data_IF_743514250526
#
_entry.id   IF_743514250526
#
_cell.length_a   1.000
_cell.length_b   1.000
_cell.length_c   1.000
_cell.angle_alpha   90.00
_cell.angle_beta   90.00
_cell.angle_gamma   90.00
#
_symmetry.space_group_name_H-M   'P 1'
#
loop_
_entity.id
_entity.type
_entity.pdbx_description
1 polymer ?
#
# COMPACT_ATOMS: atom_id res chain seq x y z
N UNK A 1 23.05 -4.71 -7.27
CA UNK A 1 22.22 -4.78 -7.89
C UNK A 1 21.12 -5.99 -6.88
N UNK A 2 20.20 -5.66 -6.62
CA UNK A 2 18.82 -4.97 -6.84
C UNK A 2 18.27 -5.14 -5.80
N UNK A 3 17.15 -4.04 -5.64
CA UNK A 3 16.05 -3.32 -6.11
C UNK A 3 15.44 -2.41 -4.99
N UNK A 4 16.12 -1.11 -5.44
CA UNK A 4 15.53 0.08 -4.59
C UNK A 4 13.93 0.33 -5.02
N UNK A 5 13.17 -0.26 -5.74
CA UNK A 5 11.95 0.05 -6.70
C UNK A 5 10.52 -0.75 -5.63
N UNK A 6 10.41 0.43 -4.87
CA UNK A 6 9.07 0.02 -4.15
C UNK A 6 8.39 0.17 -4.80
N UNK A 7 7.41 -1.22 -4.82
CA UNK A 7 6.02 -1.19 -5.63
C UNK A 7 4.68 -0.77 -5.11
N UNK A 8 3.73 0.07 -5.78
CA UNK A 8 3.23 0.38 -5.22
C UNK A 8 1.13 -0.40 -5.14
N UNK A 9 1.37 -1.07 -3.99
CA UNK A 9 -0.12 -1.69 -4.08
C UNK A 9 -1.27 -1.32 -3.34
N UNK A 10 -2.77 -1.40 -3.54
CA UNK A 10 -3.76 -1.20 -2.84
C UNK A 10 -4.04 -2.22 -2.09
N UNK A 11 -4.80 -1.95 -0.88
CA UNK A 11 -4.70 -2.66 0.33
C UNK A 11 -6.37 -3.13 0.38
N UNK A 12 -7.14 -4.56 -0.19
CA UNK A 12 -7.96 -4.68 -0.31
C UNK A 12 -8.84 -4.67 1.35
N UNK A 13 -7.92 -4.89 2.17
CA UNK A 13 -8.61 -5.17 4.05
C UNK A 13 -7.59 -3.82 4.43
N UNK A 14 -8.11 -3.74 5.60
CA UNK A 14 -7.53 -2.42 6.65
C UNK A 14 -6.08 -3.59 6.92
N UNK A 15 -5.19 -2.50 7.07
CA UNK A 15 -3.61 -3.05 7.44
C UNK A 15 -3.27 -1.16 8.48
N UNK A 16 -2.46 -2.47 9.15
CA UNK A 16 -1.35 -1.30 10.35
C UNK A 16 -0.17 -1.47 9.09
N UNK A 17 0.19 -0.49 9.77
CA UNK A 17 2.03 -0.34 8.79
C UNK A 17 2.39 0.91 9.77
N UNK A 18 3.90 0.66 10.52
CA UNK A 18 4.49 1.30 11.30
C UNK A 18 3.90 2.02 11.96
N UNK A 19 2.48 1.20 13.08
CA UNK A 19 1.58 2.27 13.82
C UNK A 19 1.05 2.97 13.17
N UNK A 20 0.70 3.31 11.86
CA UNK A 20 -0.84 3.71 11.18
C UNK A 20 -1.54 2.94 10.79
N UNK A 21 -2.69 3.13 10.50
CA UNK A 21 -3.53 2.18 10.11
C UNK A 21 -4.17 2.83 8.79
N UNK A 22 -4.39 1.68 8.08
CA UNK A 22 -4.69 2.36 6.47
C UNK A 22 -6.08 1.44 6.54
N UNK A 23 -6.58 1.99 5.56
CA UNK A 23 -8.20 1.43 5.09
C UNK A 23 -8.45 0.64 4.16
N UNK A 24 -8.89 0.12 3.67
CA UNK A 24 -9.02 -0.54 2.32
C UNK A 24 -9.33 0.41 1.49
N UNK A 25 -8.26 -0.03 0.17
CA UNK A 25 -8.50 1.18 -1.16
C UNK A 25 -7.05 2.40 -0.82
N UNK A 26 -6.50 1.76 0.54
CA UNK A 26 -5.31 2.72 0.17
C UNK A 26 -4.19 2.28 -0.14
N UNK A 27 -3.41 3.16 -0.72
CA UNK A 27 -2.28 2.69 -1.24
C UNK A 27 -0.68 3.12 -0.60
N UNK A 28 0.20 1.68 -0.14
CA UNK A 28 0.87 1.70 0.24
C UNK A 28 2.43 1.18 -0.69
N UNK A 29 3.98 1.96 -0.67
CA UNK A 29 4.96 1.66 -1.80
C UNK A 29 5.48 0.89 -0.51
N UNK A 30 6.16 -0.18 -0.57
CA UNK A 30 6.66 -1.05 -0.29
C UNK A 30 7.64 -2.11 -1.13
N UNK A 31 8.55 -2.82 -0.64
CA UNK A 31 9.00 -3.56 -1.07
C UNK A 31 8.53 -4.71 -2.04
N UNK A 32 8.59 -5.53 -3.40
CA UNK A 32 8.42 -6.05 -4.44
C UNK A 32 7.98 -7.49 -3.16
N UNK A 33 8.86 -8.19 -2.58
CA UNK A 33 8.35 -9.41 -1.86
C UNK A 33 7.34 -9.48 -0.97
N UNK A 34 7.44 -8.15 0.11
CA UNK A 34 5.99 -7.96 0.47
C UNK A 34 4.88 -7.42 -0.27
N UNK A 35 4.71 -6.97 -1.23
CA UNK A 35 3.72 -6.57 -2.12
C UNK A 35 3.27 -8.08 -2.36
N UNK A 36 4.14 -8.85 -3.28
CA UNK A 36 3.56 -10.06 -3.43
C UNK A 36 3.10 -11.10 -2.41
N UNK A 37 3.62 -11.06 -0.82
CA UNK A 37 2.97 -12.14 -0.04
C UNK A 37 1.50 -11.36 0.58
N UNK A 38 1.94 -9.97 0.22
CA UNK A 38 0.64 -8.89 0.36
C UNK A 38 -0.58 -9.66 -0.55
N UNK A 39 -0.59 -9.77 -1.87
CA UNK A 39 -1.32 -10.36 -2.89
C UNK A 39 -1.80 -11.91 -3.17
N UNK A 40 -0.56 -12.34 -2.29
CA UNK A 40 -0.87 -14.02 -2.51
C UNK A 40 -1.95 -14.04 -1.49
N UNK A 41 -2.42 -13.37 0.16
CA UNK A 41 -2.72 -13.64 1.06
C UNK A 41 -3.85 -12.98 0.27
N UNK A 42 -4.30 -12.29 -0.69
CA UNK A 42 -5.21 -11.67 -0.88
C UNK A 42 -6.34 -10.31 -0.06
N UNK A 43 -4.79 -9.71 0.41
CA UNK A 43 -5.23 -8.65 1.09
C UNK A 43 -4.36 -7.34 0.36
N UNK A 44 -3.90 -7.42 -0.64
CA UNK A 44 -3.77 -6.42 -1.53
C UNK A 44 -3.29 -6.49 -2.81
N UNK A 45 -4.18 -5.67 -4.22
CA UNK A 45 -3.67 -5.47 -5.10
C UNK A 45 -2.32 -5.00 -5.82
N UNK A 46 -1.74 -5.46 -6.61
CA UNK A 46 -1.38 -4.66 -7.20
C UNK A 46 -1.53 -3.26 -8.24
N UNK A 47 -1.27 -2.04 -7.64
CA UNK A 47 -1.48 -0.63 -8.17
C UNK A 47 -0.58 -0.05 -9.03
N UNK A 48 -1.08 -0.05 -10.18
CA UNK A 48 -0.18 0.50 -11.31
C UNK A 48 -0.34 2.67 -10.97
N UNK A 49 0.15 2.62 -10.10
CA UNK A 49 0.45 4.18 -9.68
C UNK A 49 1.57 4.71 -10.31
N UNK A 50 1.87 5.34 -11.26
CA UNK A 50 3.01 5.77 -11.53
C UNK A 50 3.86 6.80 -10.03
N UNK A 51 4.83 7.08 -9.93
CA UNK A 51 5.47 7.52 -8.98
C UNK A 51 5.23 8.81 -8.45
N UNK A 52 4.96 9.21 -9.47
CA UNK A 52 3.97 10.85 -8.80
C UNK A 52 2.64 10.93 -7.80
N UNK A 53 3.01 11.71 -7.12
CA UNK A 53 2.06 11.61 -6.39
C UNK A 53 1.53 10.51 -5.01
N UNK A 54 1.97 10.42 -4.24
CA UNK A 54 1.73 9.60 -2.62
C UNK A 54 0.75 11.30 -2.05
N UNK A 55 -0.38 11.56 -3.02
CA UNK A 55 -1.21 12.37 -1.94
C UNK A 55 -2.41 11.49 -2.54
N UNK A 56 -3.56 11.55 -1.96
CA UNK A 56 -4.34 12.25 -0.56
C UNK A 56 -4.06 11.14 0.42
N UNK A 57 -3.59 10.98 1.96
CA UNK A 57 -3.97 10.54 2.99
C UNK A 57 -5.82 11.57 3.46
N UNK A 58 -6.88 10.47 2.72
CA UNK A 58 -7.77 11.05 3.73
C UNK A 58 -7.50 10.55 4.66
N UNK A 59 -7.56 11.41 5.60
CA UNK A 59 -7.45 10.90 6.70
C UNK A 59 -9.02 11.78 7.23
N UNK A 60 -10.03 10.98 7.36
CA UNK A 60 -11.60 10.42 8.13
C UNK A 60 -11.40 10.62 9.30
N UNK A 61 -10.71 11.75 10.09
CA UNK A 61 -10.83 11.71 11.12
C UNK A 61 -12.17 12.19 11.82
N UNK A 62 -13.25 11.82 12.27
CA UNK A 62 -14.33 11.80 12.55
C UNK A 62 -14.15 12.53 13.81
N UNK A 63 -14.67 13.69 13.87
CA UNK A 63 -14.93 14.11 15.55
C UNK A 63 -16.16 13.94 16.32
#
# INVERSE_FOLDING_TARGET
>A
MSDDKLVAIELLKPHRHAGRDYPPGAVLRLQPDQAEWLCALGRARPADIKPATATRANAASKE
#
